data_IF_216789159894
#
_entry.id   IF_216789159894
#
_cell.length_a   1.000
_cell.length_b   1.000
_cell.length_c   1.000
_cell.angle_alpha   90.00
_cell.angle_beta   90.00
_cell.angle_gamma   90.00
#
_symmetry.space_group_name_H-M   'P 1'
#
loop_
_entity.id
_entity.type
_entity.pdbx_description
1 polymer ?
#
# COMPACT_ATOMS: atom_id res chain seq x y z
N UNK A 1 26.24 -37.64 -2.19
CA UNK A 1 27.30 -36.47 -2.09
C UNK A 1 27.54 -36.03 -0.76
N UNK A 2 28.39 -36.96 -0.17
CA UNK A 2 29.26 -36.47 0.87
C UNK A 2 30.56 -35.05 1.36
N UNK A 3 29.93 -33.97 1.75
CA UNK A 3 31.70 -33.18 1.82
C UNK A 3 32.28 -33.01 3.12
N UNK A 4 33.21 -33.19 2.75
CA UNK A 4 34.45 -33.76 3.99
C UNK A 4 34.33 -32.71 4.69
N UNK A 5 35.03 -33.28 6.13
CA UNK A 5 35.42 -32.71 6.71
C UNK A 5 36.60 -32.30 6.22
N UNK A 6 37.43 -30.64 6.81
CA UNK A 6 38.41 -30.12 7.47
C UNK A 6 38.61 -29.39 8.13
N UNK A 7 39.25 -30.09 9.55
CA UNK A 7 39.71 -29.59 10.76
C UNK A 7 41.18 -29.85 9.95
N UNK A 8 41.73 -28.23 10.31
CA UNK A 8 42.80 -27.51 10.26
C UNK A 8 43.48 -27.04 11.66
N UNK A 9 44.15 -27.73 12.03
CA UNK A 9 44.84 -26.91 13.06
C UNK A 9 46.23 -25.68 12.51
N UNK A 10 46.27 -24.59 12.87
CA UNK A 10 47.14 -23.55 12.93
C UNK A 10 47.20 -22.72 14.43
N UNK A 11 48.12 -22.64 15.08
CA UNK A 11 48.61 -21.66 16.07
C UNK A 11 48.37 -21.54 17.11
N UNK A 12 48.89 -23.03 17.58
CA UNK A 12 49.10 -23.23 19.25
C UNK A 12 50.48 -22.71 19.83
N UNK A 13 51.36 -21.24 19.38
CA UNK A 13 52.41 -21.08 19.31
C UNK A 13 52.23 -19.54 20.07
N UNK A 14 51.25 -19.01 19.85
CA UNK A 14 51.57 -17.24 20.67
C UNK A 14 50.94 -17.28 22.32
N UNK A 15 51.23 -18.20 22.99
CA UNK A 15 50.34 -18.88 24.45
C UNK A 15 51.15 -18.53 25.64
N UNK A 16 52.72 -18.37 25.06
CA UNK A 16 53.98 -18.31 26.03
C UNK A 16 55.06 -17.22 26.38
N UNK A 17 54.85 -16.19 25.60
CA UNK A 17 55.16 -14.56 25.55
C UNK A 17 54.28 -13.65 25.70
N UNK A 18 52.91 -13.39 25.86
CA UNK A 18 52.30 -12.42 26.56
C UNK A 18 52.21 -12.28 27.95
N UNK A 19 53.41 -13.19 29.17
CA UNK A 19 52.98 -12.74 30.50
C UNK A 19 54.37 -12.07 30.79
N UNK A 20 55.45 -11.54 29.71
CA UNK A 20 56.78 -11.16 30.92
C UNK A 20 56.70 -9.35 30.61
N UNK A 21 55.81 -8.23 29.95
CA UNK A 21 55.91 -7.27 29.86
C UNK A 21 54.29 -6.75 29.81
N UNK A 22 53.50 -6.05 31.15
CA UNK A 22 53.99 -4.99 31.50
C UNK A 22 53.85 -5.09 33.36
N UNK A 23 54.76 -5.55 34.37
CA UNK A 23 54.62 -4.71 35.52
C UNK A 23 55.41 -3.40 35.03
N UNK A 24 54.20 -2.30 35.19
CA UNK A 24 54.25 -0.95 35.53
C UNK A 24 53.81 -0.69 37.24
N UNK A 25 54.91 -0.39 37.09
CA UNK A 25 54.84 -0.03 38.82
C UNK A 25 53.84 1.05 38.52
N UNK A 26 52.34 0.42 38.97
CA UNK A 26 51.32 1.57 39.67
C UNK A 26 52.05 1.87 40.97
N UNK A 27 52.59 2.96 40.62
CA UNK A 27 52.66 4.33 41.80
C UNK A 27 51.54 4.07 42.35
N UNK A 28 51.65 4.14 43.58
CA UNK A 28 50.29 3.99 44.40
C UNK A 28 49.53 5.28 43.98
N UNK A 29 48.76 5.27 42.77
CA UNK A 29 47.07 6.29 42.64
C UNK A 29 46.00 6.09 43.52
N UNK A 30 46.38 6.82 44.24
CA UNK A 30 45.11 7.04 44.92
C UNK A 30 43.42 6.79 43.94
N UNK A 31 43.12 5.75 43.69
CA UNK A 31 42.05 5.78 43.24
C UNK A 31 41.18 6.07 44.00
N UNK A 32 40.51 7.70 43.21
CA UNK A 32 39.58 7.87 44.19
C UNK A 32 38.12 7.18 43.47
N UNK A 33 37.85 6.36 44.04
CA UNK A 33 36.50 5.41 44.37
C UNK A 33 35.34 6.64 43.77
N UNK A 34 34.75 7.57 44.61
CA UNK A 34 34.20 8.70 43.94
C UNK A 34 34.21 9.04 42.54
N UNK A 35 35.37 9.26 41.83
CA UNK A 35 35.25 9.59 40.32
C UNK A 35 35.13 8.05 39.32
N UNK A 36 34.96 6.74 40.16
CA UNK A 36 34.62 5.57 39.68
C UNK A 36 33.26 5.68 39.55
N UNK A 37 33.21 6.05 40.56
CA UNK A 37 31.76 5.80 41.00
C UNK A 37 30.86 6.85 40.23
N UNK A 38 31.31 8.25 39.90
CA UNK A 38 30.56 8.78 39.20
C UNK A 38 30.92 8.65 37.35
N UNK A 39 32.08 8.38 37.34
CA UNK A 39 32.54 8.30 35.75
C UNK A 39 30.97 6.90 35.16
N UNK A 40 30.79 6.08 36.29
CA UNK A 40 30.21 5.02 36.06
C UNK A 40 28.56 5.51 35.99
N UNK A 41 28.27 6.26 37.26
CA UNK A 41 26.90 7.05 36.91
C UNK A 41 25.98 7.75 35.94
N UNK A 42 27.11 8.31 35.60
CA UNK A 42 27.07 9.07 34.25
C UNK A 42 27.01 8.25 32.93
N UNK A 43 27.59 7.21 32.58
CA UNK A 43 27.44 6.39 31.72
C UNK A 43 26.39 5.70 31.92
N UNK A 44 25.94 5.19 32.30
CA UNK A 44 24.22 4.28 33.29
C UNK A 44 23.56 4.85 32.77
N UNK A 45 23.68 6.76 33.02
CA UNK A 45 22.79 7.67 33.06
C UNK A 45 22.38 8.06 31.56
N UNK A 46 23.30 8.53 30.52
CA UNK A 46 23.68 8.31 29.16
C UNK A 46 23.21 7.10 28.39
N UNK A 47 23.42 6.15 28.47
CA UNK A 47 22.51 4.56 28.36
C UNK A 47 21.38 4.28 28.50
N UNK A 48 21.15 4.95 29.82
CA UNK A 48 19.72 4.88 29.78
C UNK A 48 18.25 6.07 29.34
N UNK A 49 18.74 6.91 29.17
CA UNK A 49 18.47 8.04 28.43
C UNK A 49 18.66 7.98 26.51
N UNK A 50 19.55 7.03 26.16
CA UNK A 50 19.45 6.53 25.07
C UNK A 50 18.13 5.52 24.70
N UNK A 51 18.11 4.89 25.53
CA UNK A 51 17.74 3.80 25.14
C UNK A 51 16.09 4.04 25.63
N UNK A 52 15.60 4.85 26.28
CA UNK A 52 14.22 5.57 26.40
C UNK A 52 14.00 6.41 25.96
N UNK A 53 15.06 7.40 24.91
CA UNK A 53 14.39 8.29 23.69
C UNK A 53 14.90 8.00 22.68
N UNK A 54 15.71 7.62 22.13
CA UNK A 54 16.47 7.21 20.63
C UNK A 54 15.99 6.00 20.03
N UNK A 55 15.96 4.80 21.07
CA UNK A 55 15.35 3.34 20.57
C UNK A 55 13.54 3.30 20.47
N UNK A 56 12.87 4.05 20.69
CA UNK A 56 11.35 4.00 20.39
C UNK A 56 11.31 5.35 19.44
N UNK A 57 12.02 6.24 19.55
CA UNK A 57 11.93 7.21 17.84
C UNK A 57 12.55 6.13 16.58
N UNK A 58 13.48 5.49 16.82
CA UNK A 58 13.77 4.50 15.71
C UNK A 58 13.13 4.09 15.23
N UNK A 59 12.51 3.01 16.53
CA UNK A 59 11.65 2.24 16.00
C UNK A 59 10.13 2.45 15.53
N UNK A 60 9.60 3.67 15.83
CA UNK A 60 8.47 4.46 15.35
C UNK A 60 8.65 4.41 13.86
N UNK A 61 10.00 5.26 13.86
CA UNK A 61 10.33 5.18 11.98
C UNK A 61 10.35 4.16 11.59
N UNK A 62 10.87 2.64 12.02
CA UNK A 62 11.42 1.70 10.78
C UNK A 62 10.22 1.18 10.90
N UNK A 63 8.90 0.74 11.89
CA UNK A 63 7.91 0.54 11.53
C UNK A 63 6.68 0.90 10.58
N UNK A 64 7.08 2.59 10.74
CA UNK A 64 6.67 3.11 9.67
C UNK A 64 6.36 2.79 7.97
N UNK A 65 8.34 2.60 8.20
CA UNK A 65 8.63 2.27 6.91
C UNK A 65 8.11 0.96 6.13
N UNK A 66 8.38 -0.26 7.49
CA UNK A 66 7.96 -1.62 7.07
C UNK A 66 6.83 -1.61 6.74
N UNK A 67 5.51 -0.73 7.20
CA UNK A 67 4.31 -0.91 7.18
C UNK A 67 3.60 -0.29 5.66
N UNK A 68 4.89 0.54 5.56
CA UNK A 68 4.41 1.19 4.24
C UNK A 68 5.13 0.59 3.15
N UNK A 69 6.45 -0.49 3.27
CA UNK A 69 6.50 -1.07 2.25
C UNK A 69 5.45 -2.58 1.89
N UNK A 70 5.18 -3.03 2.95
CA UNK A 70 4.22 -4.03 2.87
C UNK A 70 3.02 -3.48 2.10
N UNK A 71 2.39 -2.33 2.74
CA UNK A 71 1.69 -1.71 1.91
C UNK A 71 1.27 -1.47 0.34
N UNK A 72 2.48 -1.23 0.05
CA UNK A 72 2.82 -1.46 -1.50
C UNK A 72 2.84 -2.21 -1.84
N UNK A 73 3.88 -3.47 -1.33
CA UNK A 73 3.91 -4.77 -1.65
C UNK A 73 2.43 -5.33 -1.74
N UNK A 74 1.42 -5.65 -1.18
CA UNK A 74 0.02 -5.64 -1.10
C UNK A 74 -0.15 -5.67 -2.29
N UNK A 75 -0.58 -4.28 -2.35
CA UNK A 75 -1.27 -3.28 -3.60
C UNK A 75 -0.50 -3.83 -4.61
N UNK A 76 0.61 -3.91 -5.27
CA UNK A 76 1.55 -4.71 -6.34
C UNK A 76 0.85 -6.07 -6.51
N UNK A 77 1.21 -6.59 -5.29
CA UNK A 77 0.08 -8.08 -6.08
C UNK A 77 -0.97 -8.00 -6.39
N UNK A 78 -1.78 -7.69 -4.99
CA UNK A 78 -3.44 -7.21 -5.34
C UNK A 78 -3.68 -7.13 -7.08
N UNK A 79 -2.89 -5.75 -7.27
CA UNK A 79 -2.95 -5.83 -8.78
C UNK A 79 -2.71 -6.10 -9.89
N UNK A 80 -0.98 -6.87 -9.74
CA UNK A 80 -0.14 -7.61 -10.76
C UNK A 80 -0.74 -9.32 -11.19
N UNK A 81 -1.62 -9.80 -9.81
CA UNK A 81 -1.73 -11.09 -10.06
C UNK A 81 -3.40 -11.05 -9.73
N UNK A 82 -3.99 -10.81 -9.08
CA UNK A 82 -5.31 -10.64 -8.51
C UNK A 82 -6.45 -10.05 -9.48
N UNK A 83 -6.44 -8.66 -9.58
CA UNK A 83 -7.10 -7.66 -10.25
C UNK A 83 -6.69 -8.27 -11.83
N UNK A 84 -5.28 -8.38 -12.67
CA UNK A 84 -5.14 -9.16 -14.09
C UNK A 84 -5.76 -10.20 -14.33
N UNK A 85 -5.87 -11.45 -13.23
CA UNK A 85 -6.42 -12.54 -13.70
C UNK A 85 -7.72 -12.16 -13.45
N UNK A 86 -8.49 -11.25 -12.84
CA UNK A 86 -9.66 -10.73 -12.34
C UNK A 86 -10.36 -10.31 -14.15
N UNK A 87 -9.84 -9.44 -14.66
CA UNK A 87 -9.90 -8.59 -15.77
C UNK A 87 -10.01 -10.02 -16.87
N UNK A 88 -9.20 -10.28 -17.17
CA UNK A 88 -8.69 -12.07 -18.03
C UNK A 88 -9.69 -12.74 -18.00
N UNK A 89 -10.67 -13.26 -16.67
CA UNK A 89 -11.76 -14.13 -16.62
C UNK A 89 -13.12 -13.20 -17.00
N UNK A 90 -13.07 -11.82 -16.38
CA UNK A 90 -14.35 -11.18 -16.78
C UNK A 90 -14.37 -10.99 -18.67
N UNK A 91 -13.15 -10.39 -19.17
CA UNK A 91 -13.32 -10.51 -19.99
C UNK A 91 -13.23 -11.58 -21.24
N UNK A 92 -12.96 -12.75 -20.75
CA UNK A 92 -13.15 -14.54 -21.69
C UNK A 92 -14.74 -14.64 -21.29
N UNK A 93 -14.67 -14.67 -20.02
CA UNK A 93 -16.54 -15.02 -19.40
C UNK A 93 -17.93 -13.91 -20.42
N UNK A 94 -17.54 -12.76 -20.23
CA UNK A 94 -18.22 -11.82 -20.91
C UNK A 94 -18.59 -12.18 -22.07
N UNK A 95 -17.65 -12.02 -23.06
CA UNK A 95 -17.21 -12.21 -24.71
C UNK A 95 -18.16 -14.05 -24.38
N UNK A 96 -18.05 -14.70 -23.70
CA UNK A 96 -18.95 -16.00 -24.06
C UNK A 96 -20.24 -15.97 -23.83
N UNK A 97 -20.55 -15.19 -22.99
CA UNK A 97 -21.79 -14.76 -22.97
C UNK A 97 -22.67 -14.22 -23.71
N UNK A 98 -21.55 -13.70 -24.47
CA UNK A 98 -22.24 -12.21 -25.32
C UNK A 98 -22.25 -13.02 -26.83
N UNK A 99 -21.18 -14.01 -27.09
CA UNK A 99 -21.43 -15.36 -28.08
C UNK A 99 -22.93 -15.89 -28.00
N UNK A 100 -22.87 -16.72 -26.72
CA UNK A 100 -24.30 -17.49 -26.29
C UNK A 100 -25.86 -16.51 -26.59
N UNK A 101 -25.29 -15.34 -26.62
CA UNK A 101 -26.54 -14.52 -26.89
C UNK A 101 -26.88 -14.30 -28.42
N UNK A 102 -26.18 -14.15 -29.34
CA UNK A 102 -26.18 -13.97 -30.15
C UNK A 102 -26.67 -15.11 -30.81
N UNK A 103 -25.98 -16.43 -30.20
CA UNK A 103 -26.82 -18.06 -31.04
C UNK A 103 -28.06 -17.54 -30.77
N UNK A 104 -28.15 -17.50 -29.31
CA UNK A 104 -30.33 -17.67 -29.26
C UNK A 104 -31.86 -16.82 -30.15
N UNK A 105 -30.29 -15.44 -30.79
CA UNK A 105 -31.33 -14.83 -31.74
C UNK A 105 -31.60 -15.48 -33.03
N UNK A 106 -30.56 -16.26 -33.07
CA UNK A 106 -30.58 -16.87 -34.96
C UNK A 106 -30.72 -18.76 -34.27
N UNK A 107 -30.75 -19.34 -33.62
CA UNK A 107 -31.01 -20.97 -33.84
C UNK A 107 -32.46 -21.58 -32.95
N UNK A 108 -32.60 -22.03 -34.46
CA UNK A 108 -34.36 -22.74 -34.50
C UNK A 108 -33.99 -23.87 -34.00
N UNK A 109 -32.73 -24.15 -32.97
CA UNK A 109 -32.43 -25.46 -32.73
C UNK A 109 -32.98 -26.03 -30.73
N UNK A 110 -33.10 -26.91 -30.77
CA UNK A 110 -32.95 -27.79 -29.52
C UNK A 110 -33.23 -26.71 -28.43
N UNK A 111 -34.36 -26.87 -27.84
CA UNK A 111 -34.61 -25.50 -27.03
C UNK A 111 -34.08 -25.91 -25.61
N UNK A 112 -34.16 -27.10 -25.14
CA UNK A 112 -33.68 -27.32 -23.78
C UNK A 112 -32.15 -27.49 -23.74
N UNK A 113 -31.23 -28.15 -24.21
CA UNK A 113 -29.96 -28.69 -24.14
C UNK A 113 -29.02 -26.87 -24.27
N UNK A 114 -29.80 -26.05 -25.19
CA UNK A 114 -29.14 -24.57 -25.39
C UNK A 114 -30.08 -23.82 -24.08
N UNK A 115 -30.81 -24.14 -23.86
CA UNK A 115 -31.05 -23.10 -22.79
C UNK A 115 -30.07 -23.30 -21.38
N UNK A 116 -29.97 -24.74 -21.59
CA UNK A 116 -28.69 -24.83 -19.72
C UNK A 116 -27.48 -24.61 -20.17
N UNK A 117 -27.08 -24.83 -21.09
CA UNK A 117 -25.75 -24.39 -21.30
C UNK A 117 -25.50 -22.41 -21.70
N UNK A 118 -26.28 -21.56 -21.91
CA UNK A 118 -26.19 -20.42 -22.12
C UNK A 118 -27.05 -19.55 -20.98
N UNK A 119 -27.66 -20.23 -20.19
CA UNK A 119 -27.75 -20.08 -18.42
C UNK A 119 -26.31 -20.08 -17.79
N UNK A 120 -26.15 -21.47 -17.79
CA UNK A 120 -24.72 -21.62 -17.22
C UNK A 120 -23.55 -20.42 -17.50
N UNK A 121 -23.91 -20.50 -19.32
CA UNK A 121 -22.67 -19.20 -19.48
C UNK A 121 -22.51 -18.01 -18.78
N UNK A 122 -24.15 -17.12 -19.05
CA UNK A 122 -24.40 -15.98 -18.22
C UNK A 122 -24.37 -16.27 -17.18
N UNK A 123 -24.53 -17.05 -15.95
CA UNK A 123 -23.98 -16.76 -14.72
C UNK A 123 -22.32 -16.66 -14.68
N UNK A 124 -21.84 -17.80 -15.17
CA UNK A 124 -19.88 -17.85 -15.07
C UNK A 124 -20.01 -16.40 -15.48
N UNK A 125 -20.41 -15.59 -16.59
CA UNK A 125 -19.65 -14.45 -16.71
C UNK A 125 -20.14 -13.20 -15.58
N UNK A 126 -21.47 -13.26 -15.36
CA UNK A 126 -21.62 -12.95 -13.73
C UNK A 126 -21.06 -13.68 -12.69
N UNK A 127 -20.48 -13.83 -12.62
CA UNK A 127 -19.53 -14.91 -11.09
C UNK A 127 -18.55 -14.24 -11.29
N UNK A 128 -17.75 -13.94 -12.45
CA UNK A 128 -16.69 -13.56 -13.07
C UNK A 128 -16.79 -11.91 -13.12
N UNK A 129 -17.45 -10.71 -13.26
CA UNK A 129 -17.99 -9.82 -13.12
C UNK A 129 -17.77 -9.11 -11.52
N UNK A 130 -18.54 -10.35 -10.46
CA UNK A 130 -18.65 -10.10 -9.05
C UNK A 130 -17.49 -10.49 -8.70
N UNK A 131 -16.50 -11.02 -9.12
CA UNK A 131 -15.24 -11.54 -8.38
C UNK A 131 -14.48 -10.29 -9.05
N UNK A 132 -14.18 -10.08 -9.65
CA UNK A 132 -13.29 -8.59 -10.52
C UNK A 132 -14.06 -7.39 -9.21
N UNK A 133 -15.43 -7.29 -9.69
CA UNK A 133 -15.47 -6.28 -8.20
C UNK A 133 -15.02 -6.07 -7.26
N UNK A 134 -15.30 -7.26 -6.91
CA UNK A 134 -14.56 -8.09 -5.19
C UNK A 134 -13.17 -7.39 -5.15
N UNK A 135 -12.28 -7.99 -6.03
CA UNK A 135 -11.17 -7.62 -6.42
C UNK A 135 -10.30 -5.92 -6.66
N UNK A 136 -11.32 -5.34 -7.20
CA UNK A 136 -11.73 -3.81 -7.57
C UNK A 136 -11.49 -3.11 -6.01
N UNK A 137 -12.73 -3.73 -5.28
CA UNK A 137 -12.87 -3.53 -3.62
C UNK A 137 -12.03 -3.23 -3.07
N UNK A 138 -11.12 -4.61 -3.19
CA UNK A 138 -9.51 -4.66 -2.35
C UNK A 138 -8.72 -3.69 -2.49
N UNK A 139 -8.47 -3.81 -3.82
CA UNK A 139 -7.43 -2.89 -4.19
C UNK A 139 -7.78 -1.21 -3.60
N UNK A 140 -8.74 -0.25 -3.89
CA UNK A 140 -9.60 0.57 -3.35
C UNK A 140 -9.42 0.59 -1.66
N UNK A 141 -9.34 -0.49 -0.67
CA UNK A 141 -9.20 -0.59 0.25
C UNK A 141 -8.07 -0.73 0.97
N UNK A 142 -7.17 -1.02 -0.09
CA UNK A 142 -5.40 -1.01 0.49
C UNK A 142 -4.96 0.63 -0.02
N UNK A 143 -5.53 1.09 -1.53
CA UNK A 143 -4.91 2.69 -1.53
C UNK A 143 -5.58 3.61 -0.18
N UNK A 144 -7.02 3.47 -0.02
CA UNK A 144 -7.30 4.36 1.12
C UNK A 144 -6.74 3.84 2.35
N UNK A 145 -6.16 2.47 3.12
CA UNK A 145 -5.09 2.39 3.86
C UNK A 145 -3.57 3.10 3.60
N UNK A 146 -3.18 2.89 2.42
CA UNK A 146 -1.71 3.68 2.36
C UNK A 146 -1.37 4.97 1.94
N UNK A 147 -2.25 5.76 1.94
CA UNK A 147 -2.75 7.40 1.87
C UNK A 147 -2.88 7.67 3.13
N UNK A 148 -3.31 7.16 3.89
CA UNK A 148 -3.49 7.36 5.54
C UNK A 148 -2.39 7.00 6.04
N UNK A 149 -1.18 6.77 5.61
CA UNK A 149 0.24 6.36 6.65
C UNK A 149 1.03 7.38 6.17
N UNK A 150 0.96 7.94 4.88
CA UNK A 150 1.77 9.24 4.39
C UNK A 150 0.75 9.91 3.81
N UNK A 151 0.05 10.91 3.99
CA UNK A 151 -1.05 11.75 3.27
C UNK A 151 -0.63 12.93 2.68
N UNK A 152 0.60 13.59 2.22
CA UNK A 152 1.18 14.16 2.01
C UNK A 152 2.06 14.24 0.68
N UNK A 153 2.28 12.12 0.46
CA UNK A 153 2.48 12.43 -1.33
C UNK A 153 2.09 12.37 -2.03
N UNK A 154 2.15 12.78 -2.96
CA UNK A 154 1.56 13.68 -4.45
C UNK A 154 0.85 12.01 -5.01
N UNK A 155 1.74 11.03 -4.80
CA UNK A 155 1.35 9.85 -5.73
C UNK A 155 0.14 9.01 -5.98
N UNK A 156 -0.36 9.60 -4.13
CA UNK A 156 -1.58 8.92 -3.88
C UNK A 156 -2.51 9.31 -5.12
N UNK A 157 -2.92 10.63 -5.34
CA UNK A 157 -3.78 11.20 -6.05
C UNK A 157 -3.34 10.66 -7.38
N UNK A 158 -2.12 10.46 -7.94
CA UNK A 158 -1.77 9.55 -9.31
C UNK A 158 -2.35 8.70 -9.23
N UNK A 159 -1.92 7.36 -8.04
CA UNK A 159 -2.78 6.31 -7.93
C UNK A 159 -3.70 6.00 -8.47
N UNK A 160 -5.04 6.86 -7.29
CA UNK A 160 -6.11 6.96 -7.30
C UNK A 160 -6.78 7.70 -8.73
N UNK A 161 -5.88 7.77 -9.41
CA UNK A 161 -6.65 8.71 -10.84
C UNK A 161 -6.74 7.39 -11.12
N UNK A 162 -5.31 6.30 -11.75
CA UNK A 162 -5.37 5.53 -12.77
C UNK A 162 -6.00 4.17 -12.25
N UNK A 163 -6.42 3.83 -10.31
CA UNK A 163 -7.31 3.26 -10.27
C UNK A 163 -8.91 3.49 -10.50
N UNK A 164 -9.12 4.89 -10.71
CA UNK A 164 -10.86 5.35 -10.93
C UNK A 164 -10.41 5.33 -12.96
N UNK A 165 -9.64 5.59 -13.93
CA UNK A 165 -9.60 5.19 -14.91
C UNK A 165 -9.87 3.71 -15.17
N UNK A 166 -9.02 2.77 -14.70
CA UNK A 166 -9.48 1.01 -14.72
C UNK A 166 -10.93 0.39 -14.58
N UNK A 167 -11.38 1.38 -13.32
CA UNK A 167 -12.86 1.44 -12.67
C UNK A 167 -13.64 1.50 -14.40
N UNK A 168 -13.73 2.80 -14.51
CA UNK A 168 -14.73 3.49 -15.37
C UNK A 168 -14.29 2.79 -17.00
N UNK A 169 -13.09 2.11 -17.29
CA UNK A 169 -12.65 1.08 -18.41
C UNK A 169 -13.59 0.10 -18.07
N UNK A 170 -13.52 -0.43 -16.85
CA UNK A 170 -14.05 -1.66 -17.03
C UNK A 170 -15.73 -1.30 -17.16
N UNK A 171 -15.83 -0.55 -16.35
CA UNK A 171 -17.56 -0.30 -16.40
C UNK A 171 -17.99 0.01 -17.69
N UNK A 172 -17.34 0.97 -18.27
CA UNK A 172 -17.78 0.72 -19.66
C UNK A 172 -17.85 -0.85 -20.70
N UNK A 173 -16.78 -1.55 -20.88
CA UNK A 173 -16.61 -2.81 -21.37
C UNK A 173 -18.02 -3.20 -21.16
N UNK A 174 -18.53 -3.40 -19.14
CA UNK A 174 -19.13 -4.32 -19.14
C UNK A 174 -20.39 -4.03 -19.79
N UNK A 175 -20.72 -1.79 -19.89
CA UNK A 175 -22.29 -1.99 -20.82
C UNK A 175 -22.28 -2.08 -22.21
N UNK A 176 -20.84 -2.12 -22.49
CA UNK A 176 -20.58 -2.31 -24.04
C UNK A 176 -21.72 -2.86 -25.09
N UNK A 177 -21.81 -2.41 -26.17
CA UNK A 177 -22.63 -3.23 -27.20
C UNK A 177 -21.57 -4.00 -28.27
N UNK A 178 -21.92 -5.04 -28.04
CA UNK A 178 -21.50 -6.68 -28.94
C UNK A 178 -20.69 -6.40 -29.70
N UNK A 179 -20.67 -5.20 -30.63
CA UNK A 179 -19.72 -4.55 -32.14
C UNK A 179 -18.56 -4.24 -31.23
N UNK A 180 -18.45 -3.46 -30.32
CA UNK A 180 -17.12 -2.96 -29.54
C UNK A 180 -16.90 -3.59 -28.64
N UNK A 181 -16.96 -5.14 -28.08
CA UNK A 181 -16.58 -5.22 -27.02
C UNK A 181 -14.85 -5.42 -27.23
N UNK A 182 -14.43 -5.56 -28.26
CA UNK A 182 -12.83 -5.85 -28.27
C UNK A 182 -12.32 -4.88 -27.92
N UNK A 183 -12.77 -3.46 -28.93
CA UNK A 183 -11.93 -2.27 -28.39
C UNK A 183 -12.34 -1.46 -27.19
N UNK A 184 -13.40 -1.89 -26.43
CA UNK A 184 -13.47 -1.54 -25.05
C UNK A 184 -13.08 -2.34 -24.05
N UNK A 185 -12.34 -3.72 -24.43
CA UNK A 185 -11.66 -4.60 -23.12
C UNK A 185 -9.94 -4.17 -23.54
N UNK A 186 -9.63 -3.44 -24.82
CA UNK A 186 -8.06 -3.16 -24.86
C UNK A 186 -8.36 -1.40 -24.39
N UNK A 187 -9.41 -0.85 -23.82
CA UNK A 187 -8.76 0.27 -23.10
C UNK A 187 -8.90 0.30 -21.77
N UNK A 188 -9.20 -1.49 -21.00
CA UNK A 188 -9.37 -2.04 -19.96
C UNK A 188 -7.96 -2.19 -19.94
N UNK A 189 -7.19 -3.10 -20.71
CA UNK A 189 -5.86 -3.48 -20.63
C UNK A 189 -5.20 -2.30 -20.46
N UNK A 190 -5.28 -1.54 -21.63
CA UNK A 190 -4.69 -0.29 -21.24
C UNK A 190 -4.57 0.68 -19.69
N UNK A 191 -5.66 0.72 -19.33
CA UNK A 191 -5.96 1.32 -18.16
C UNK A 191 -5.01 0.64 -16.99
N UNK A 192 -5.21 -0.98 -16.94
CA UNK A 192 -4.79 -1.89 -16.23
C UNK A 192 -2.95 -2.01 -16.71
N UNK A 193 -2.56 -1.85 -17.55
CA UNK A 193 -0.94 -2.00 -17.96
C UNK A 193 -0.48 -0.50 -17.14
N UNK A 194 -1.39 0.57 -17.23
CA UNK A 194 -1.10 2.23 -16.98
C UNK A 194 -1.18 2.20 -14.98
N UNK A 195 -1.58 1.36 -14.39
CA UNK A 195 -1.76 1.03 -12.80
C UNK A 195 -0.86 0.77 -12.67
N UNK A 196 -0.27 -0.92 -13.23
CA UNK A 196 0.85 -1.48 -13.17
C UNK A 196 1.97 -0.29 -13.10
N UNK A 197 2.41 -0.11 -14.29
CA UNK A 197 3.39 1.13 -14.46
C UNK A 197 3.37 2.18 -13.03
N UNK A 198 2.39 2.60 -12.84
CA UNK A 198 2.30 3.60 -11.74
C UNK A 198 2.66 3.12 -10.31
N UNK A 199 2.10 1.46 -9.99
CA UNK A 199 2.88 1.21 -9.27
C UNK A 199 4.39 0.59 -9.08
N UNK A 200 4.83 0.10 -10.09
CA UNK A 200 6.19 0.13 -10.49
C UNK A 200 7.11 1.49 -10.27
N UNK A 201 6.44 2.34 -11.24
CA UNK A 201 7.04 3.90 -10.79
C UNK A 201 7.51 4.13 -9.00
N UNK A 202 6.25 3.76 -8.31
CA UNK A 202 6.33 4.38 -6.92
C UNK A 202 6.80 2.97 -6.02
N UNK A 203 7.36 1.56 -6.35
CA UNK A 203 7.89 0.89 -5.70
C UNK A 203 9.69 0.87 -5.59
N UNK A 204 10.15 1.48 -7.33
CA UNK A 204 11.22 1.55 -7.70
C UNK A 204 11.76 2.93 -6.54
N UNK A 205 10.57 3.97 -6.55
CA UNK A 205 11.21 4.87 -5.46
C UNK A 205 11.29 4.67 -3.96
N UNK A 206 11.33 3.36 -3.73
CA UNK A 206 11.39 2.93 -2.06
C UNK A 206 12.78 2.91 -2.46
N UNK A 207 13.72 3.47 -1.06
CA UNK A 207 12.92 4.32 0.07
C UNK A 207 12.94 5.20 -0.67
N UNK A 208 11.32 5.37 -0.61
CA UNK A 208 11.20 7.40 -0.55
C UNK A 208 11.52 7.69 0.97
N UNK A 209 12.40 8.45 1.23
CA UNK A 209 12.40 9.04 2.91
C UNK A 209 10.74 9.77 3.04
N UNK A 210 10.41 8.89 3.54
CA UNK A 210 8.59 10.39 3.60
C UNK A 210 8.83 11.59 3.47
N UNK A 211 8.55 12.11 2.61
CA UNK A 211 9.05 13.66 2.15
C UNK A 211 8.99 14.08 3.26
N UNK A 212 9.91 15.15 3.61
CA UNK A 212 10.45 16.10 5.04
C UNK A 212 9.41 17.22 4.72
N UNK A 213 8.31 16.47 6.14
CA UNK A 213 6.92 17.40 6.29
C UNK A 213 7.50 18.58 6.08
N UNK A 214 6.77 19.75 4.66
CA UNK A 214 6.79 21.19 4.12
C UNK A 214 6.39 21.11 5.80
N UNK A 215 6.66 21.51 7.03
CA UNK A 215 6.15 22.58 7.93
C UNK A 215 4.88 23.77 8.01
N UNK A 216 4.94 24.17 6.24
CA UNK A 216 4.27 25.31 6.05
C UNK A 216 2.98 24.96 5.48
N UNK A 217 2.37 23.03 5.28
CA UNK A 217 1.24 22.82 4.89
C UNK A 217 -0.28 22.77 5.95
N UNK A 218 0.79 22.06 7.27
CA UNK A 218 -0.26 21.84 8.47
C UNK A 218 -1.18 23.36 8.70
N UNK A 219 -0.18 24.59 8.45
CA UNK A 219 -1.18 25.92 8.83
C UNK A 219 -2.42 25.54 7.88
N UNK A 220 -2.18 25.32 6.29
CA UNK A 220 -3.29 25.64 5.39
C UNK A 220 -4.85 25.01 5.55
N UNK A 221 -4.46 23.60 5.79
CA UNK A 221 -5.41 22.45 6.15
C UNK A 221 -6.04 23.06 7.35
N UNK A 222 -5.77 23.29 8.09
CA UNK A 222 -6.12 23.97 9.26
C UNK A 222 -7.41 25.78 8.83
N UNK A 223 -6.54 26.09 8.60
CA UNK A 223 -7.04 27.74 8.03
C UNK A 223 -8.16 27.47 7.10
N UNK A 224 -8.10 26.50 5.92
CA UNK A 224 -9.35 26.37 5.03
C UNK A 224 -10.18 25.32 5.43
N UNK A 225 -10.19 24.86 6.61
CA UNK A 225 -11.39 23.76 7.08
C UNK A 225 -12.07 25.07 8.16
N UNK A 226 -10.94 25.78 8.99
CA UNK A 226 -11.85 27.36 9.51
C UNK A 226 -12.64 28.33 9.30
N UNK A 227 -12.06 28.50 7.48
CA UNK A 227 -12.65 29.26 6.90
C UNK A 227 -13.84 29.13 6.51
N UNK A 228 -13.74 27.31 5.80
CA UNK A 228 -14.75 26.78 5.39
C UNK A 228 -16.11 26.96 6.88
N UNK A 229 -15.55 26.25 7.91
CA UNK A 229 -16.72 26.58 8.54
C UNK A 229 -16.84 27.51 9.26
N UNK A 230 -16.30 28.45 8.87
CA UNK A 230 -17.06 30.20 9.44
C UNK A 230 -17.65 30.60 8.37
N UNK A 231 -17.50 30.26 7.16
CA UNK A 231 -18.30 30.87 5.92
C UNK A 231 -19.67 29.80 6.02
N UNK A 232 -19.80 28.83 6.75
CA UNK A 232 -21.13 28.24 7.01
C UNK A 232 -21.79 28.37 7.74
N UNK A 233 -21.40 29.39 8.91
CA UNK A 233 -21.75 29.95 9.58
C UNK A 233 -22.51 31.56 9.68
N UNK A 234 -22.17 32.30 8.49
CA UNK A 234 -22.02 33.13 7.87
C UNK A 234 -23.11 33.34 6.60
N UNK A 235 -23.59 32.68 5.90
CA UNK A 235 -24.66 32.38 4.63
C UNK A 235 -26.06 33.01 5.52
N UNK A 236 -26.32 34.00 4.50
CA UNK A 236 -27.61 34.77 5.14
C UNK A 236 -29.08 34.20 4.78
N UNK A 237 -28.68 32.77 3.85
CA UNK A 237 -29.92 32.82 3.76
C UNK A 237 -30.55 30.94 4.66
N UNK A 238 -30.18 30.58 5.53
CA UNK A 238 -30.65 29.92 6.47
C UNK A 238 -31.38 30.53 7.30
N UNK A 239 -30.87 31.85 7.39
CA UNK A 239 -31.66 32.92 8.68
C UNK A 239 -33.24 32.80 8.30
N UNK A 240 -33.66 32.75 6.83
CA UNK A 240 -34.95 33.52 6.77
C UNK A 240 -36.13 32.06 6.46
N UNK A 241 -35.25 30.86 5.92
CA UNK A 241 -35.84 29.40 6.40
C UNK A 241 -36.43 29.08 7.92
N UNK A 242 -35.95 29.56 8.85
CA UNK A 242 -36.63 29.80 10.52
C UNK A 242 -37.72 30.29 10.86
N UNK A 243 -37.74 32.02 10.33
CA UNK A 243 -38.62 32.31 10.46
C UNK A 243 -39.75 32.12 9.82
N UNK A 244 -40.06 31.49 8.62
CA UNK A 244 -41.30 31.32 7.76
C UNK A 244 -41.92 29.89 8.46
N UNK A 245 -41.65 29.60 9.81
CA UNK A 245 -41.87 28.25 10.29
C UNK A 245 -42.60 28.17 11.86
N UNK A 246 -42.26 29.90 12.30
CA UNK A 246 -42.93 30.15 13.15
C UNK A 246 -44.56 31.27 12.59
N UNK A 247 -44.70 31.23 11.48
CA UNK A 247 -45.99 32.05 11.71
C UNK A 247 -47.05 31.12 10.69
N UNK A 248 -46.81 29.65 10.73
CA UNK A 248 -48.16 28.71 10.58
C UNK A 248 -48.34 27.70 11.54
#
# INVERSE_FOLDING_TARGET
MAYETTTKAAGSIHRREAARALRLPLRSATVNVWAVLLGGGVTLAGTFAIQLLIVPWVQRRTRGRERWENDVDAIYSAVAEKVSLAVATADRSGHNALMARSFLQTAEHDETLNREFLTATIEGARTADEALAERMAEVRILLRRISRVNPDSPYWDQLALQFLKLHNSIRRAQEGEPGKWFDEWQHVYKALNGLHRKIDDLADRVPLRPPARPTIFSRSRTEIRSKLTMRARSSPSIRHAREQRDDA
#
